data_IF_338927341412
#
_entry.id   IF_338927341412
#
_cell.length_a   1.000
_cell.length_b   1.000
_cell.length_c   1.000
_cell.angle_alpha   90.00
_cell.angle_beta   90.00
_cell.angle_gamma   90.00
#
_symmetry.space_group_name_H-M   'P 1'
#
loop_
_entity.id
_entity.type
_entity.pdbx_description
1 polymer ?
#
# COMPACT_ATOMS: atom_id res chain seq x y z
N UNK A 1 6.01 -3.15 0.92
CA UNK A 1 4.78 -2.12 1.57
C UNK A 1 3.77 -1.79 0.67
N UNK A 2 2.24 -1.67 0.73
CA UNK A 2 1.62 -1.45 -0.63
C UNK A 2 0.72 -0.27 0.03
N UNK A 3 0.12 0.32 -0.77
CA UNK A 3 -1.05 1.14 -0.49
C UNK A 3 -2.17 0.77 -0.17
N UNK A 4 -3.14 1.45 0.39
CA UNK A 4 -4.64 0.95 1.14
C UNK A 4 -5.54 0.69 -0.02
N UNK A 5 -5.15 1.32 -1.26
CA UNK A 5 -6.21 1.22 -2.34
C UNK A 5 -5.73 -0.24 -2.89
N UNK A 6 -4.80 -0.84 -3.28
CA UNK A 6 -4.19 -2.00 -4.21
C UNK A 6 -4.95 -3.04 -3.02
N UNK A 7 -5.05 -3.73 -1.97
CA UNK A 7 -5.74 -4.46 -1.59
C UNK A 7 -7.59 -4.79 -1.58
N UNK A 8 -7.83 -3.30 -1.29
CA UNK A 8 -9.53 -2.94 -1.53
C UNK A 8 -9.79 -3.05 -2.91
N UNK A 9 -9.24 -3.01 -3.68
CA UNK A 9 -8.82 -3.27 -5.40
C UNK A 9 -9.24 -4.68 -5.56
N UNK A 10 -8.53 -5.75 -5.01
CA UNK A 10 -8.42 -6.86 -4.77
C UNK A 10 -9.68 -7.65 -4.30
N UNK A 11 -10.62 -6.83 -3.41
CA UNK A 11 -11.51 -7.38 -2.20
C UNK A 11 -12.88 -6.69 -3.41
N UNK A 12 -12.71 -5.78 -3.80
CA UNK A 12 -14.08 -5.95 -5.07
C UNK A 12 -14.01 -6.22 -5.71
N UNK A 13 -12.75 -6.75 -6.67
CA UNK A 13 -12.43 -7.79 -7.75
C UNK A 13 -13.28 -9.19 -7.39
N UNK A 14 -12.42 -9.22 -5.99
CA UNK A 14 -13.26 -11.04 -5.31
C UNK A 14 -14.67 -10.59 -5.13
N UNK A 15 -14.98 -9.81 -4.68
CA UNK A 15 -16.86 -9.78 -4.33
C UNK A 15 -18.06 -9.88 -5.38
N UNK A 16 -16.93 -8.73 -6.68
CA UNK A 16 -18.12 -8.91 -7.71
C UNK A 16 -17.71 -10.53 -8.66
N UNK A 17 -16.20 -10.94 -8.52
CA UNK A 17 -16.43 -12.60 -9.10
C UNK A 17 -17.41 -13.92 -7.99
N UNK A 18 -16.92 -13.75 -6.93
CA UNK A 18 -18.28 -14.31 -6.13
C UNK A 18 -19.83 -13.95 -6.16
N UNK A 19 -19.99 -12.83 -6.20
CA UNK A 19 -21.53 -12.81 -7.05
C UNK A 19 -21.74 -13.67 -7.98
N UNK A 20 -21.29 -13.80 -8.71
CA UNK A 20 -21.36 -14.31 -10.22
C UNK A 20 -20.99 -16.10 -9.77
N UNK A 21 -20.34 -16.38 -9.18
CA UNK A 21 -19.46 -18.02 -9.51
C UNK A 21 -18.76 -18.42 -8.19
N UNK A 22 -19.86 -19.09 -7.09
CA UNK A 22 -18.78 -19.52 -6.05
C UNK A 22 -17.89 -20.35 -5.75
N UNK A 23 -17.15 -20.78 -7.13
CA UNK A 23 -15.42 -21.11 -7.50
C UNK A 23 -14.63 -19.98 -6.99
N UNK A 24 -14.76 -19.02 -6.38
CA UNK A 24 -14.18 -17.78 -6.12
C UNK A 24 -13.95 -17.96 -4.73
N UNK A 25 -15.19 -18.77 -4.11
CA UNK A 25 -15.26 -19.07 -2.65
C UNK A 25 -13.89 -19.62 -1.58
N UNK A 26 -12.55 -18.89 -1.76
CA UNK A 26 -11.24 -19.79 -0.94
C UNK A 26 -10.60 -18.75 -0.58
N UNK A 27 -9.63 -18.86 0.04
CA UNK A 27 -8.95 -18.18 0.60
C UNK A 27 -7.44 -17.01 -0.28
N UNK A 28 -7.46 -16.09 -0.54
CA UNK A 28 -6.76 -15.10 -1.19
C UNK A 28 -5.66 -13.91 -1.01
N UNK A 29 -4.69 -13.95 -1.09
CA UNK A 29 -3.39 -13.05 -0.92
C UNK A 29 -3.95 -11.60 -1.71
N UNK A 30 -3.67 -11.10 -1.15
CA UNK A 30 -3.12 -9.57 -1.49
C UNK A 30 -2.27 -8.70 -0.97
N UNK A 31 -1.04 -8.67 -1.65
CA UNK A 31 0.42 -8.13 -1.55
C UNK A 31 0.99 -7.86 -1.95
N UNK A 32 2.02 -6.77 -2.35
CA UNK A 32 2.69 -5.99 -3.61
C UNK A 32 3.40 -7.90 -4.30
N UNK A 33 3.94 -7.12 -5.33
CA UNK A 33 4.52 -8.23 -5.99
C UNK A 33 5.62 -7.60 -6.62
N UNK A 34 6.20 -8.35 -7.10
CA UNK A 34 8.05 -7.94 -7.91
C UNK A 34 8.67 -7.01 -7.20
N UNK A 35 8.29 -6.46 -6.24
CA UNK A 35 9.10 -5.29 -5.18
C UNK A 35 9.92 -5.47 -4.44
N UNK A 36 11.39 -4.86 -4.68
CA UNK A 36 12.37 -5.05 -3.66
C UNK A 36 11.74 -4.82 -1.99
N UNK A 37 11.99 -5.74 -1.21
CA UNK A 37 11.64 -5.40 0.31
C UNK A 37 12.23 -3.94 0.81
N UNK A 38 11.80 -3.17 0.94
CA UNK A 38 12.19 -1.96 1.68
C UNK A 38 11.97 -2.02 3.28
N UNK A 39 13.29 -1.62 4.16
CA UNK A 39 13.46 -1.38 5.29
C UNK A 39 12.19 -0.26 6.10
N UNK A 40 12.16 -0.36 7.32
CA UNK A 40 11.89 0.95 7.44
C UNK A 40 12.62 1.72 7.67
N UNK A 41 14.02 2.03 7.26
CA UNK A 41 14.63 2.67 7.53
C UNK A 41 14.76 3.71 6.03
N UNK A 42 14.53 2.97 4.74
CA UNK A 42 14.32 2.80 3.53
C UNK A 42 12.80 4.16 3.02
N UNK A 43 11.58 3.55 4.39
CA UNK A 43 10.53 4.59 4.22
C UNK A 43 10.63 5.40 4.83
N UNK A 44 11.15 5.85 5.67
CA UNK A 44 11.70 6.72 6.49
C UNK A 44 12.12 8.09 6.10
N UNK A 45 13.31 7.80 4.99
CA UNK A 45 14.44 8.27 4.31
C UNK A 45 13.33 9.00 3.12
N UNK A 46 12.29 7.97 2.68
CA UNK A 46 11.68 8.65 1.24
C UNK A 46 10.78 9.31 1.96
N UNK A 47 10.07 9.18 2.98
CA UNK A 47 8.85 10.45 3.48
C UNK A 47 9.79 11.90 4.16
N UNK A 48 11.07 11.66 4.79
CA UNK A 48 11.67 12.88 5.02
C UNK A 48 11.95 13.55 3.85
N UNK A 49 12.60 13.26 2.39
CA UNK A 49 13.00 13.39 0.97
C UNK A 49 11.36 13.95 0.60
N UNK A 50 10.33 13.54 0.93
CA UNK A 50 9.02 14.26 0.52
C UNK A 50 8.53 15.42 1.11
N UNK A 51 8.67 14.73 2.11
CA UNK A 51 8.07 16.00 3.63
C UNK A 51 8.41 17.40 3.16
N UNK A 52 9.58 17.15 2.55
CA UNK A 52 11.35 18.20 2.79
C UNK A 52 10.99 19.71 3.85
N UNK A 53 11.09 18.51 5.09
CA UNK A 53 11.43 19.07 6.18
C UNK A 53 12.53 18.15 7.26
N UNK A 54 13.69 19.01 7.17
CA UNK A 54 14.77 17.54 8.16
C UNK A 54 14.06 17.37 9.10
N UNK A 55 14.32 15.90 9.41
CA UNK A 55 13.61 15.34 10.62
C UNK A 55 15.15 14.47 11.34
N UNK A 56 14.87 14.79 12.52
CA UNK A 56 16.23 13.94 13.05
C UNK A 56 15.62 12.27 13.15
N UNK A 57 16.09 11.20 12.92
CA UNK A 57 15.97 10.49 13.24
C UNK A 57 16.81 9.48 14.27
N UNK A 58 16.08 9.54 16.05
CA UNK A 58 16.86 9.07 17.10
C UNK A 58 16.28 7.11 16.73
N UNK A 59 17.56 6.39 16.64
CA UNK A 59 17.09 5.59 17.19
C UNK A 59 17.50 4.49 18.47
N UNK A 60 16.52 4.45 19.49
CA UNK A 60 17.21 3.32 21.01
C UNK A 60 17.44 2.38 20.42
N UNK A 61 18.73 2.29 20.86
CA UNK A 61 19.27 0.84 20.34
C UNK A 61 19.03 -1.11 21.22
N UNK A 62 19.37 -1.75 20.52
CA UNK A 62 19.96 -2.92 20.15
C UNK A 62 19.11 -4.01 21.33
N UNK A 63 18.34 -4.09 21.60
CA UNK A 63 17.16 -5.19 22.19
C UNK A 63 15.97 -5.64 21.74
N UNK A 64 15.95 -5.33 20.36
CA UNK A 64 14.71 -5.71 19.78
C UNK A 64 14.65 -7.45 19.64
N UNK A 65 13.30 -7.32 20.34
CA UNK A 65 12.65 -9.06 20.22
C UNK A 65 13.12 -9.48 18.42
N UNK A 66 13.59 -10.90 18.59
CA UNK A 66 13.97 -11.61 17.30
C UNK A 66 12.58 -11.30 16.73
N UNK A 67 12.84 -10.76 15.58
CA UNK A 67 11.57 -10.17 13.99
C UNK A 67 11.79 -11.83 13.13
N UNK A 68 10.55 -12.33 13.23
CA UNK A 68 10.60 -13.50 11.91
C UNK A 68 10.60 -12.51 10.78
N UNK A 69 11.51 -13.37 9.96
CA UNK A 69 12.07 -13.28 8.57
C UNK A 69 11.04 -13.01 7.86
N UNK A 70 11.10 -11.60 7.23
CA UNK A 70 10.06 -10.71 6.20
C UNK A 70 9.10 -11.57 5.89
N UNK A 71 8.06 -11.89 6.18
CA UNK A 71 6.66 -12.22 6.07
C UNK A 71 6.02 -11.44 4.48
N UNK A 72 6.47 -12.25 3.19
CA UNK A 72 6.04 -12.05 2.20
C UNK A 72 4.77 -13.02 2.08
N UNK A 73 3.67 -12.18 1.24
CA UNK A 73 2.69 -13.26 0.67
C UNK A 73 2.85 -13.33 -0.88
N UNK A 74 2.71 -14.62 -1.37
CA UNK A 74 2.49 -14.58 -2.83
C UNK A 74 0.89 -14.35 -3.03
N UNK A 75 0.90 -13.18 -3.54
CA UNK A 75 -0.17 -13.17 -4.46
C UNK A 75 -0.60 -13.97 -5.65
N UNK A 76 0.55 -14.68 -6.57
CA UNK A 76 0.40 -14.99 -7.64
C UNK A 76 -1.08 -15.69 -8.44
N UNK A 77 -1.60 -16.11 -7.05
CA UNK A 77 -3.21 -16.75 -7.39
C UNK A 77 -4.31 -15.66 -7.46
N UNK A 78 -3.91 -14.10 -7.26
CA UNK A 78 -5.00 -13.12 -7.27
C UNK A 78 -4.61 -12.59 -8.81
N UNK A 79 -3.03 -12.72 -8.89
CA UNK A 79 -3.08 -11.86 -10.31
C UNK A 79 -3.86 -13.07 -11.11
N UNK A 80 -3.36 -14.26 -11.43
CA UNK A 80 -3.69 -15.86 -12.29
C UNK A 80 -4.81 -15.45 -12.50
N UNK A 81 -5.99 -15.66 -11.04
CA UNK A 81 -7.38 -15.84 -11.58
C UNK A 81 -8.29 -14.62 -11.17
N UNK A 82 -7.93 -14.11 -10.80
CA UNK A 82 -8.74 -12.63 -11.02
C UNK A 82 -8.33 -11.18 -11.66
N UNK A 83 -7.57 -11.51 -11.97
CA UNK A 83 -6.79 -10.63 -12.99
C UNK A 83 -6.39 -9.40 -12.31
N UNK A 84 -5.99 -9.25 -10.95
CA UNK A 84 -5.70 -8.40 -10.13
C UNK A 84 -4.01 -8.15 -9.88
N UNK A 85 -3.86 -7.15 -10.11
CA UNK A 85 -2.44 -6.36 -10.01
C UNK A 85 -2.21 -5.52 -8.93
N UNK A 86 -1.25 -5.59 -7.78
CA UNK A 86 -1.06 -4.04 -7.57
C UNK A 86 -0.53 -3.11 -8.37
N UNK A 87 -1.48 -2.15 -8.09
CA UNK A 87 -1.36 -1.04 -9.00
C UNK A 87 -0.17 0.34 -9.01
N UNK A 88 0.26 0.27 -7.56
CA UNK A 88 1.12 1.34 -6.97
C UNK A 88 2.54 0.71 -6.70
N UNK A 89 3.66 1.54 -6.97
CA UNK A 89 4.66 0.86 -6.32
C UNK A 89 4.96 1.31 -4.90
N UNK A 90 5.78 0.78 -3.90
CA UNK A 90 5.84 1.05 -2.99
C UNK A 90 6.54 2.53 -2.81
N UNK A 91 7.26 2.83 -3.71
CA UNK A 91 7.72 4.39 -3.96
C UNK A 91 6.36 5.32 -3.77
N UNK A 92 5.66 5.05 -4.50
CA UNK A 92 4.26 5.72 -5.37
C UNK A 92 3.45 5.95 -3.82
N UNK A 93 3.13 4.89 -3.42
CA UNK A 93 2.29 4.65 -2.03
C UNK A 93 2.54 5.49 -0.76
N UNK A 94 4.23 5.72 -1.03
CA UNK A 94 4.78 6.46 0.29
C UNK A 94 4.29 7.68 -0.30
N UNK A 95 4.94 8.25 -1.78
CA UNK A 95 4.24 9.49 -2.19
C UNK A 95 2.65 9.99 -1.96
N UNK A 96 1.81 9.09 -2.16
CA UNK A 96 0.84 9.20 -2.26
C UNK A 96 0.27 9.46 -0.72
N UNK A 97 1.23 8.81 0.11
CA UNK A 97 0.47 8.88 1.68
C UNK A 97 0.84 10.44 2.39
N UNK A 98 2.08 10.54 1.82
CA UNK A 98 2.84 12.10 2.10
C UNK A 98 2.26 13.15 1.67
N UNK A 99 1.63 13.26 0.41
CA UNK A 99 0.77 14.02 -0.14
C UNK A 99 -0.82 13.80 0.60
N UNK A 100 -1.39 13.00 0.71
CA UNK A 100 -2.11 13.31 1.51
C UNK A 100 -2.30 13.87 2.82
N UNK A 101 -1.30 13.22 3.74
CA UNK A 101 -0.74 14.13 5.01
C UNK A 101 -0.62 15.56 5.15
N UNK A 102 0.24 15.40 4.33
CA UNK A 102 0.73 17.29 3.81
C UNK A 102 -1.28 17.98 3.64
N UNK A 103 -1.95 17.86 2.79
CA UNK A 103 -3.30 17.92 2.92
C UNK A 103 -3.67 18.45 3.85
N UNK A 104 -4.07 17.24 4.66
CA UNK A 104 -4.65 17.49 5.88
C UNK A 104 -4.02 18.09 6.51
N UNK A 105 -3.03 18.58 7.14
CA UNK A 105 -2.27 19.67 7.89
C UNK A 105 -2.07 20.86 7.38
N UNK A 106 -2.74 21.26 6.09
CA UNK A 106 -2.81 22.44 5.68
C UNK A 106 -4.22 22.70 5.86
N UNK A 107 -5.02 21.91 6.26
CA UNK A 107 -6.18 22.36 5.87
C UNK A 107 -7.15 22.00 5.17
N UNK A 108 -6.91 21.46 4.33
CA UNK A 108 -7.48 20.92 3.08
C UNK A 108 -8.73 20.36 3.26
N UNK A 109 -9.81 20.23 2.38
CA UNK A 109 -10.79 19.01 2.88
C UNK A 109 -10.34 17.77 2.26
N UNK A 110 -10.36 16.89 3.58
CA UNK A 110 -9.50 15.85 3.22
C UNK A 110 -10.60 14.76 2.53
N UNK A 111 -11.73 14.89 2.88
CA UNK A 111 -13.15 13.93 1.78
C UNK A 111 -12.67 13.94 0.61
N UNK A 112 -12.62 15.67 0.03
CA UNK A 112 -12.51 15.85 -1.26
C UNK A 112 -11.11 15.26 -1.86
N UNK A 113 -9.98 15.39 -1.28
CA UNK A 113 -8.91 14.75 -1.40
C UNK A 113 -8.85 13.36 -1.89
N UNK A 114 -9.88 12.94 -0.72
CA UNK A 114 -9.40 11.29 -0.86
C UNK A 114 -9.91 10.71 -1.99
N UNK A 115 -11.29 11.17 -2.36
CA UNK A 115 -11.92 11.13 -3.38
C UNK A 115 -11.22 11.08 -4.75
N UNK A 116 -10.33 12.16 -4.64
CA UNK A 116 -9.71 12.44 -5.91
C UNK A 116 -8.48 11.39 -6.36
N UNK A 117 -7.70 10.75 -5.14
CA UNK A 117 -6.58 9.61 -4.96
C UNK A 117 -7.60 8.50 -5.19
N UNK A 118 -8.84 8.41 -4.55
CA UNK A 118 -9.82 7.26 -5.20
C UNK A 118 -9.44 6.91 -6.89
N UNK A 119 -10.11 8.54 -7.62
CA UNK A 119 -10.73 8.33 -9.08
C UNK A 119 -8.90 8.27 -9.53
N UNK A 120 -8.05 8.66 -8.82
CA UNK A 120 -6.91 8.80 -9.64
C UNK A 120 -6.29 7.44 -9.57
N UNK A 121 -6.70 6.32 -8.61
CA UNK A 121 -6.09 5.17 -8.80
C UNK A 121 -7.07 4.60 -9.59
N UNK A 122 -8.39 4.23 -9.77
CA UNK A 122 -8.99 4.13 -10.68
C UNK A 122 -8.86 3.44 -11.75
N UNK A 123 -8.17 5.05 -12.64
CA UNK A 123 -7.34 4.98 -13.61
C UNK A 123 -5.98 4.68 -14.27
N UNK A 124 -5.35 4.11 -13.31
CA UNK A 124 -3.92 4.03 -13.18
C UNK A 124 -3.98 2.35 -13.62
#
# INVERSE_FOLDING_TARGET
>A
WQHVLDPLHGYILLAEKLWNDAKYAEAWNFGPMNEHNRTVHDVIESVIKLWNNPLTIISSSTNTPYESPVLTLDSTKAVNKLGWPPKLSTDDSIAWTVDWYKKYASGENIESFTRQQIDAFKNL
#
